data_IF_345875231912
#
_entry.id   IF_345875231912
#
_cell.length_a   1.000
_cell.length_b   1.000
_cell.length_c   1.000
_cell.angle_alpha   90.00
_cell.angle_beta   90.00
_cell.angle_gamma   90.00
#
_symmetry.space_group_name_H-M   'P 1'
#
loop_
_entity.id
_entity.type
_entity.pdbx_description
1 polymer ?
#
# COMPACT_ATOMS: atom_id res chain seq x y z
N UNK A 1 22.03 4.61 -31.44
CA UNK A 1 21.60 3.65 -30.20
C UNK A 1 19.88 4.11 -29.59
N UNK A 2 19.56 2.05 -30.14
CA UNK A 2 18.32 2.52 -29.76
C UNK A 2 17.86 1.59 -28.39
N UNK A 3 17.85 2.72 -27.24
CA UNK A 3 17.78 2.03 -26.08
C UNK A 3 16.58 0.93 -26.04
N UNK A 4 16.02 -0.47 -26.04
CA UNK A 4 15.01 -0.64 -25.83
C UNK A 4 13.85 -0.27 -24.98
N UNK A 5 12.81 -0.22 -25.70
CA UNK A 5 11.76 0.65 -25.21
C UNK A 5 10.76 -0.15 -24.52
N UNK A 6 10.89 -0.46 -23.38
CA UNK A 6 9.87 -0.85 -22.52
C UNK A 6 10.49 -1.50 -21.02
N UNK A 7 11.80 -1.62 -20.82
CA UNK A 7 12.75 -2.20 -19.79
C UNK A 7 12.80 -1.15 -18.32
N UNK A 8 12.52 -1.55 -17.74
CA UNK A 8 12.11 -0.55 -16.49
C UNK A 8 13.68 -0.12 -15.83
N UNK A 9 13.68 0.91 -15.70
CA UNK A 9 15.13 1.36 -15.22
C UNK A 9 15.79 0.51 -14.10
N UNK A 10 16.81 0.68 -14.12
CA UNK A 10 18.08 -0.50 -13.49
C UNK A 10 17.29 -0.13 -11.81
N UNK A 11 17.11 1.26 -11.44
CA UNK A 11 16.58 1.67 -9.93
C UNK A 11 15.41 0.99 -10.32
N UNK A 12 14.51 1.10 -10.56
CA UNK A 12 13.22 0.34 -10.49
C UNK A 12 12.86 -0.72 -10.43
N UNK A 13 13.91 -1.56 -11.47
CA UNK A 13 13.83 -3.23 -11.18
C UNK A 13 14.51 -3.31 -9.70
N UNK A 14 15.31 -3.02 -9.11
CA UNK A 14 16.51 -2.93 -8.04
C UNK A 14 15.14 -3.26 -6.98
N UNK A 15 14.48 -1.38 -6.78
CA UNK A 15 13.84 -1.04 -5.47
C UNK A 15 12.45 -1.96 -5.84
N UNK A 16 11.47 -2.21 -6.73
CA UNK A 16 10.09 -2.62 -6.67
C UNK A 16 10.64 -4.58 -6.80
N UNK A 17 11.27 -4.96 -7.52
CA UNK A 17 11.73 -6.74 -7.83
C UNK A 17 12.75 -7.14 -6.50
N UNK A 18 13.78 -6.59 -6.95
CA UNK A 18 14.45 -7.09 -6.01
C UNK A 18 14.34 -6.75 -4.29
N UNK A 19 14.57 -5.64 -4.19
CA UNK A 19 14.35 -5.12 -2.16
C UNK A 19 13.30 -6.24 -2.18
N UNK A 20 11.62 -6.02 -2.87
CA UNK A 20 10.55 -7.00 -2.17
C UNK A 20 11.17 -8.20 -2.10
N UNK A 21 12.18 -8.85 -2.92
CA UNK A 21 12.21 -10.29 -3.37
C UNK A 21 13.04 -10.70 -1.88
N UNK A 22 14.04 -9.86 -1.62
CA UNK A 22 14.97 -10.00 -0.45
C UNK A 22 14.17 -9.83 0.80
N UNK A 23 12.95 -9.16 0.97
CA UNK A 23 12.72 -8.85 2.02
C UNK A 23 11.37 -10.03 2.33
N UNK A 24 11.07 -10.62 1.58
CA UNK A 24 10.28 -11.83 1.14
C UNK A 24 11.23 -13.02 1.72
N UNK A 25 12.47 -13.23 1.36
CA UNK A 25 13.23 -14.03 1.89
C UNK A 25 13.04 -14.43 3.43
N UNK A 26 14.01 -12.89 3.72
CA UNK A 26 13.60 -12.75 5.06
C UNK A 26 13.16 -12.72 6.26
N UNK A 27 11.83 -12.04 5.63
CA UNK A 27 9.99 -12.22 5.92
C UNK A 27 9.87 -13.73 6.30
N UNK A 28 10.54 -15.04 5.25
CA UNK A 28 10.11 -16.23 5.09
C UNK A 28 11.06 -16.98 5.84
N UNK A 29 12.20 -16.53 6.21
CA UNK A 29 13.42 -17.32 7.26
C UNK A 29 12.84 -16.60 8.60
N UNK A 30 12.62 -15.59 8.95
CA UNK A 30 12.31 -15.32 10.42
C UNK A 30 10.74 -16.07 10.89
N UNK A 31 9.91 -16.30 9.67
CA UNK A 31 8.56 -16.72 10.29
C UNK A 31 8.48 -18.15 10.74
N UNK A 32 9.74 -19.11 9.77
CA UNK A 32 9.83 -20.10 9.70
C UNK A 32 10.89 -20.70 11.24
N UNK A 33 11.74 -19.99 11.50
CA UNK A 33 12.46 -19.68 12.98
C UNK A 33 11.67 -19.42 14.11
N UNK A 34 10.80 -18.13 14.14
CA UNK A 34 10.12 -18.26 14.88
C UNK A 34 8.67 -19.68 14.92
N UNK A 35 8.25 -20.00 13.72
CA UNK A 35 7.37 -21.00 14.17
C UNK A 35 7.95 -22.66 15.29
N UNK A 36 9.43 -22.67 15.16
CA UNK A 36 9.85 -23.30 15.97
C UNK A 36 9.55 -23.40 17.50
N UNK A 37 9.38 -22.16 18.27
CA UNK A 37 9.34 -21.25 19.41
C UNK A 37 8.01 -20.90 19.66
N UNK A 38 7.36 -20.05 18.77
CA UNK A 38 6.34 -19.65 19.14
C UNK A 38 4.83 -19.98 17.92
N UNK A 39 3.88 -19.91 18.06
CA UNK A 39 2.68 -19.66 17.27
C UNK A 39 2.71 -18.35 16.07
N UNK A 40 3.24 -18.76 15.23
CA UNK A 40 3.25 -17.90 14.02
C UNK A 40 1.96 -17.82 12.98
N UNK A 41 0.88 -17.52 12.53
CA UNK A 41 -0.17 -17.92 12.51
C UNK A 41 0.27 -17.71 10.28
N UNK A 42 0.08 -18.96 9.77
CA UNK A 42 0.17 -19.25 8.22
C UNK A 42 -0.09 -18.02 7.44
N UNK A 43 -1.80 -17.88 7.75
CA UNK A 43 -2.16 -17.01 6.92
C UNK A 43 -1.59 -15.38 6.61
N UNK A 44 -0.63 -15.18 7.62
CA UNK A 44 0.45 -14.11 7.79
C UNK A 44 1.27 -14.40 6.90
N UNK A 45 1.71 -15.12 6.73
CA UNK A 45 3.07 -15.71 5.23
C UNK A 45 2.16 -15.50 4.14
N UNK A 46 0.97 -15.79 3.98
CA UNK A 46 0.38 -16.18 2.96
C UNK A 46 0.04 -14.58 2.25
N UNK A 47 -0.31 -13.55 3.37
CA UNK A 47 -0.55 -12.35 3.10
C UNK A 47 0.38 -11.76 2.09
N UNK A 48 1.77 -11.93 3.21
CA UNK A 48 3.14 -11.15 2.90
C UNK A 48 3.21 -11.79 1.71
N UNK A 49 2.98 -12.92 0.91
CA UNK A 49 4.15 -13.56 -0.21
C UNK A 49 2.95 -13.09 -0.95
N UNK A 50 1.91 -12.74 -0.79
CA UNK A 50 0.74 -12.19 -1.96
C UNK A 50 0.77 -10.84 -2.24
N UNK A 51 1.10 -10.08 -1.56
CA UNK A 51 1.60 -8.66 -1.48
C UNK A 51 2.53 -8.68 -2.35
N UNK A 52 3.66 -8.97 -1.62
CA UNK A 52 4.97 -9.45 -2.56
C UNK A 52 5.31 -9.72 -3.81
N UNK A 53 4.27 -10.49 -4.63
CA UNK A 53 4.09 -10.79 -5.68
C UNK A 53 3.61 -10.18 -6.67
N UNK A 54 2.16 -9.67 -6.42
CA UNK A 54 1.72 -8.49 -6.67
C UNK A 54 2.43 -7.38 -6.94
N UNK A 55 3.67 -6.90 -6.14
CA UNK A 55 4.23 -5.55 -6.33
C UNK A 55 5.17 -5.97 -7.23
N UNK A 56 5.88 -7.42 -7.00
CA UNK A 56 6.84 -7.75 -8.13
C UNK A 56 6.15 -8.49 -9.81
N UNK A 57 5.27 -8.73 -9.82
CA UNK A 57 4.69 -9.10 -11.43
C UNK A 57 4.14 -7.79 -11.37
N UNK A 58 3.91 -6.78 -11.13
CA UNK A 58 3.35 -5.37 -11.57
C UNK A 58 4.72 -4.74 -12.12
N UNK A 59 5.86 -5.18 -12.08
CA UNK A 59 6.93 -4.91 -12.62
C UNK A 59 7.74 -5.46 -13.85
N UNK A 60 6.89 -6.67 -13.92
CA UNK A 60 7.25 -7.30 -14.96
C UNK A 60 6.68 -7.48 -16.00
N UNK A 61 6.92 -8.48 -17.00
CA UNK A 61 6.30 -8.08 -18.35
C UNK A 61 5.44 -9.54 -18.18
N UNK A 62 4.10 -9.81 -18.53
CA UNK A 62 3.63 -8.65 -19.52
C UNK A 62 3.22 -7.43 -19.06
N UNK A 63 2.73 -7.29 -17.57
CA UNK A 63 1.93 -6.06 -17.10
C UNK A 63 2.58 -4.74 -16.90
N UNK A 64 4.11 -4.88 -16.96
CA UNK A 64 5.05 -3.70 -17.50
C UNK A 64 4.72 -3.19 -18.59
N UNK A 65 5.20 -4.14 -19.24
CA UNK A 65 4.93 -3.66 -21.14
C UNK A 65 3.38 -3.26 -21.66
N UNK A 66 2.12 -3.63 -20.92
CA UNK A 66 1.41 -3.08 -21.30
C UNK A 66 0.64 -1.82 -20.43
N UNK A 67 1.10 -1.91 -19.11
CA UNK A 67 1.08 -0.67 -18.63
C UNK A 67 1.93 0.87 -19.13
N UNK A 68 2.74 0.44 -19.69
CA UNK A 68 3.54 1.78 -20.47
C UNK A 68 2.53 1.87 -21.70
N UNK A 69 1.95 1.08 -22.50
CA UNK A 69 1.29 1.43 -23.28
C UNK A 69 -0.46 1.81 -23.42
N UNK A 70 -0.85 1.35 -22.17
CA UNK A 70 -2.27 1.07 -22.01
C UNK A 70 -2.73 1.69 -20.66
N UNK A 71 -3.81 2.98 -20.21
CA UNK A 71 -3.75 3.32 -19.21
C UNK A 71 -5.11 2.53 -18.63
N UNK A 72 -4.94 1.12 -18.68
CA UNK A 72 -5.90 0.33 -18.20
C UNK A 72 -4.93 -0.82 -17.27
N UNK A 73 -3.54 -0.83 -18.26
CA UNK A 73 -2.22 -1.56 -17.92
C UNK A 73 -1.76 -0.64 -16.45
N UNK A 74 -1.73 0.35 -16.83
CA UNK A 74 -0.79 1.09 -15.66
C UNK A 74 -2.08 1.33 -14.57
N UNK A 75 -3.40 1.40 -14.58
CA UNK A 75 -4.64 1.53 -13.28
C UNK A 75 -4.60 0.25 -13.07
N UNK A 76 -4.02 -1.00 -13.51
CA UNK A 76 -4.14 -2.34 -13.07
C UNK A 76 -2.40 -2.75 -12.21
N UNK A 77 -1.25 -1.98 -12.41
CA UNK A 77 -0.45 -1.70 -12.02
C UNK A 77 -0.36 -1.20 -10.69
N UNK A 78 -1.05 0.41 -11.09
CA UNK A 78 -1.34 1.07 -9.86
C UNK A 78 -2.25 0.40 -8.72
N UNK A 79 -3.22 -0.11 -9.00
CA UNK A 79 -3.88 -1.67 -7.99
C UNK A 79 -3.52 -2.29 -7.00
N UNK A 80 -2.33 -2.94 -8.09
CA UNK A 80 -1.31 -3.95 -7.02
C UNK A 80 0.19 -3.09 -6.47
N UNK A 81 0.59 -1.87 -6.96
CA UNK A 81 1.38 -1.24 -6.11
C UNK A 81 1.11 -0.80 -4.91
N UNK A 82 -0.01 0.32 -5.25
CA UNK A 82 -0.97 1.34 -4.28
C UNK A 82 -1.53 0.67 -2.87
N UNK A 83 -2.45 -0.26 -3.59
CA UNK A 83 -3.39 -1.14 -2.81
C UNK A 83 -3.37 -2.19 -2.54
N UNK A 84 -2.89 -3.26 -3.31
CA UNK A 84 -3.59 -4.77 -2.78
C UNK A 84 -2.03 -5.27 -2.75
N UNK A 85 -1.21 -4.73 -3.04
CA UNK A 85 0.15 -5.53 -2.92
C UNK A 85 0.38 -4.68 -1.22
N UNK A 86 0.72 -3.68 -0.84
CA UNK A 86 0.49 -3.02 0.71
C UNK A 86 -0.12 -3.92 1.64
N UNK A 87 -1.34 -3.70 1.39
CA UNK A 87 -2.42 -4.40 2.10
C UNK A 87 -2.03 -6.19 1.89
N UNK A 88 -1.28 -6.49 1.63
CA UNK A 88 -1.04 -7.73 1.62
C UNK A 88 0.18 -8.26 2.49
N UNK A 89 1.22 -6.61 2.65
CA UNK A 89 2.32 -6.77 2.99
C UNK A 89 2.28 -6.14 4.25
N UNK A 90 0.89 -5.40 4.76
CA UNK A 90 0.60 -5.09 5.92
C UNK A 90 0.12 -6.11 6.78
N UNK A 91 -0.88 -6.69 6.35
CA UNK A 91 -1.56 -7.92 7.35
C UNK A 91 -0.58 -8.84 7.71
N UNK A 92 0.67 -9.08 7.08
CA UNK A 92 1.59 -9.60 7.03
C UNK A 92 2.21 -9.98 8.56
N UNK A 93 2.02 -8.52 9.02
CA UNK A 93 2.44 -7.68 10.22
C UNK A 93 4.10 -8.19 10.30
N UNK A 94 4.81 -7.58 9.11
CA UNK A 94 6.23 -7.63 9.16
C UNK A 94 6.66 -7.04 10.39
N UNK A 95 6.47 -5.83 11.07
CA UNK A 95 6.80 -5.22 12.24
C UNK A 95 7.02 -5.82 13.60
N UNK A 96 5.83 -6.74 13.57
CA UNK A 96 4.99 -7.64 15.09
C UNK A 96 6.55 -9.00 14.65
N UNK A 97 6.75 -9.55 13.52
CA UNK A 97 7.60 -10.44 13.49
C UNK A 97 9.37 -9.69 13.80
N UNK A 98 9.59 -8.61 13.33
CA UNK A 98 10.62 -8.52 12.97
C UNK A 98 11.47 -7.65 14.83
N UNK A 99 10.15 -7.45 15.60
CA UNK A 99 10.39 -7.25 16.76
C UNK A 99 10.63 -8.52 17.75
N UNK A 100 9.87 -9.70 17.22
CA UNK A 100 10.36 -10.75 17.64
C UNK A 100 11.38 -11.14 17.57
N UNK A 101 12.36 -11.16 16.31
CA UNK A 101 13.17 -11.59 15.64
C UNK A 101 14.57 -11.26 16.35
N UNK A 102 14.44 -9.65 17.20
CA UNK A 102 15.65 -9.31 17.03
C UNK A 102 15.64 -9.13 18.82
N UNK A 103 17.16 -8.61 19.48
CA UNK A 103 17.27 -8.40 20.46
C UNK A 103 16.13 -6.93 21.42
N UNK A 104 15.71 -7.34 22.83
CA UNK A 104 14.92 -6.69 23.67
C UNK A 104 15.53 -5.03 23.19
N UNK A 105 17.35 -4.61 23.11
CA UNK A 105 17.85 -3.65 22.81
C UNK A 105 17.15 -2.85 21.54
N UNK A 106 17.54 -4.04 20.50
CA UNK A 106 17.19 -3.47 19.32
C UNK A 106 15.73 -2.55 18.83
N UNK A 107 14.80 -4.11 19.27
CA UNK A 107 13.39 -3.63 19.75
C UNK A 107 13.30 -2.62 20.44
N UNK A 108 13.95 -2.26 21.64
CA UNK A 108 13.75 -0.57 21.95
C UNK A 108 13.93 0.67 21.14
N UNK A 109 15.07 -0.08 20.42
CA UNK A 109 15.36 1.05 19.69
C UNK A 109 14.42 1.60 18.57
N UNK A 110 13.89 0.74 17.88
CA UNK A 110 12.95 0.95 16.59
C UNK A 110 11.64 1.53 17.04
N UNK A 111 11.48 0.98 18.60
CA UNK A 111 10.11 1.59 19.20
C UNK A 111 10.17 3.00 19.37
N UNK A 112 11.24 3.58 19.87
CA UNK A 112 12.04 4.90 19.85
C UNK A 112 11.82 5.47 19.26
N UNK A 113 12.64 5.06 17.90
CA UNK A 113 12.58 5.97 16.56
C UNK A 113 10.88 6.14 16.05
N UNK A 114 9.96 5.23 15.73
CA UNK A 114 8.94 5.19 15.78
C UNK A 114 7.67 6.39 16.59
N UNK A 115 8.70 6.57 17.94
CA UNK A 115 8.16 7.50 18.70
C UNK A 115 8.94 8.87 18.32
N UNK A 116 9.94 8.71 17.59
CA UNK A 116 9.96 10.42 17.38
C UNK A 116 9.20 11.58 16.14
N UNK A 117 9.20 12.77 16.57
CA UNK A 117 8.36 13.68 16.37
C UNK A 117 7.74 13.68 14.40
N UNK A 118 9.11 13.51 13.81
CA UNK A 118 8.47 14.06 12.42
C UNK A 118 8.15 12.25 12.07
N UNK A 119 8.82 11.20 12.82
CA UNK A 119 8.14 10.01 12.30
C UNK A 119 6.60 9.64 12.64
N UNK A 120 6.12 9.98 13.75
CA UNK A 120 4.82 10.29 14.56
C UNK A 120 3.79 10.85 13.22
N UNK A 121 4.18 12.36 13.07
CA UNK A 121 3.86 12.65 11.86
C UNK A 121 3.25 12.09 10.65
N UNK A 122 4.34 11.48 10.14
CA UNK A 122 4.59 11.07 8.54
C UNK A 122 3.40 9.99 9.07
N UNK A 123 3.42 9.16 10.30
CA UNK A 123 2.94 7.94 10.39
C UNK A 123 1.45 7.80 10.72
N UNK A 124 0.74 9.14 10.86
CA UNK A 124 -0.61 9.65 11.09
C UNK A 124 -1.62 9.21 10.12
N UNK A 125 -2.81 8.64 10.32
CA UNK A 125 -3.39 8.58 9.59
C UNK A 125 -4.29 9.65 8.67
N UNK A 126 -4.31 10.67 8.74
CA UNK A 126 -4.10 11.99 8.35
C UNK A 126 -3.31 12.06 7.07
N UNK A 127 -2.10 12.37 7.55
CA UNK A 127 -1.44 12.31 6.98
C UNK A 127 -1.40 11.66 5.65
N UNK A 128 -0.58 9.82 6.05
CA UNK A 128 -0.63 8.91 5.33
C UNK A 128 -1.60 8.91 4.25
N UNK A 129 -2.99 9.34 4.48
CA UNK A 129 -4.19 9.13 3.11
C UNK A 129 -4.02 10.64 2.45
N UNK A 130 -3.45 11.93 2.84
CA UNK A 130 -3.02 12.96 2.37
C UNK A 130 -1.93 12.49 1.58
N UNK A 131 -1.15 11.63 1.85
CA UNK A 131 0.14 11.39 0.87
C UNK A 131 -0.32 10.09 -0.24
N UNK A 132 -1.29 9.14 -0.08
CA UNK A 132 -1.68 8.11 -0.72
C UNK A 132 -2.72 8.81 -1.37
N UNK A 133 -3.77 9.73 -1.28
CA UNK A 133 -4.92 10.06 -2.06
C UNK A 133 -4.53 11.79 -2.60
N UNK A 134 -4.16 11.93 -1.70
CA UNK A 134 -3.76 13.37 -2.43
C UNK A 134 -2.32 13.25 -3.42
N UNK A 135 -1.66 12.52 -3.62
CA UNK A 135 -0.13 11.24 -4.47
C UNK A 135 -1.33 11.41 -5.78
N UNK A 136 -2.61 10.52 -5.66
CA UNK A 136 -3.30 10.01 -6.51
C UNK A 136 -3.74 11.16 -7.02
N UNK A 137 -4.55 12.32 -7.06
CA UNK A 137 -5.24 13.48 -7.33
C UNK A 137 -4.01 14.20 -7.92
N UNK A 138 -2.81 14.58 -7.11
CA UNK A 138 -1.56 15.16 -8.00
C UNK A 138 -1.30 14.69 -9.46
N UNK A 139 -1.31 13.51 -9.60
CA UNK A 139 -0.76 12.46 -10.36
C UNK A 139 -2.03 12.59 -11.61
N UNK A 140 -3.42 12.39 -11.21
CA UNK A 140 -4.26 12.60 -12.87
C UNK A 140 -4.68 13.45 -13.19
N UNK A 141 -5.09 13.97 -12.42
CA UNK A 141 -5.31 15.75 -12.31
C UNK A 141 -4.80 16.87 -12.51
N UNK A 142 -3.72 16.51 -12.92
CA UNK A 142 -2.54 17.56 -13.36
C UNK A 142 -1.57 16.78 -14.64
N UNK A 143 -1.25 17.80 -15.00
CA UNK A 143 0.07 17.27 -16.43
C UNK A 143 1.01 16.19 -15.31
N UNK A 144 1.06 16.18 -14.10
CA UNK A 144 2.10 15.51 -13.39
C UNK A 144 2.60 13.72 -14.46
N UNK A 145 0.66 13.30 -14.23
CA UNK A 145 1.46 11.77 -15.35
C UNK A 145 1.46 11.75 -16.54
N UNK A 146 2.06 12.93 -17.41
CA UNK A 146 2.67 12.85 -18.67
C UNK A 146 4.39 13.34 -18.68
N UNK A 147 4.00 13.99 -17.42
CA UNK A 147 5.76 14.10 -16.98
C UNK A 147 6.61 13.25 -16.62
N UNK A 148 5.57 12.41 -15.32
CA UNK A 148 6.16 11.31 -14.73
C UNK A 148 6.15 10.06 -16.04
N UNK A 149 5.67 10.04 -17.39
CA UNK A 149 6.10 9.31 -18.19
C UNK A 149 7.01 9.29 -19.10
N UNK A 150 7.30 10.59 -19.33
CA UNK A 150 8.65 11.43 -19.94
C UNK A 150 9.73 11.55 -18.96
N UNK A 151 9.84 11.40 -17.75
CA UNK A 151 11.10 11.39 -17.07
C UNK A 151 11.12 9.97 -16.35
N UNK A 152 12.41 9.57 -16.67
CA UNK A 152 12.97 8.25 -16.12
C UNK A 152 12.78 8.11 -14.49
N UNK A 153 13.48 9.54 -13.91
CA UNK A 153 13.79 9.88 -11.94
C UNK A 153 12.39 9.76 -11.90
N UNK A 154 11.46 10.57 -12.58
CA UNK A 154 9.98 11.19 -11.68
C UNK A 154 9.38 9.66 -11.77
N UNK A 155 9.39 9.29 -12.95
CA UNK A 155 9.18 7.50 -13.42
C UNK A 155 9.12 6.03 -12.07
N UNK A 156 10.36 6.41 -11.24
CA UNK A 156 10.49 6.10 -10.43
C UNK A 156 10.07 6.39 -9.06
N UNK A 157 9.99 7.41 -8.68
CA UNK A 157 9.77 8.27 -7.68
C UNK A 157 8.37 8.20 -7.61
N UNK A 158 7.64 7.95 -8.38
CA UNK A 158 5.87 7.87 -8.72
C UNK A 158 5.67 6.36 -8.07
N UNK A 159 6.16 5.23 -8.86
CA UNK A 159 6.32 3.74 -8.14
C UNK A 159 6.35 3.49 -6.99
N UNK A 160 7.85 4.02 -6.48
CA UNK A 160 8.24 4.06 -5.38
C UNK A 160 6.98 4.49 -4.09
N UNK A 161 6.81 6.09 -4.45
CA UNK A 161 5.56 6.81 -3.78
C UNK A 161 4.62 5.44 -3.35
N UNK A 162 4.08 5.21 -4.33
CA UNK A 162 2.55 4.26 -4.48
C UNK A 162 2.77 2.80 -3.60
N UNK A 163 3.74 2.33 -3.44
CA UNK A 163 3.96 1.28 -2.86
C UNK A 163 3.94 1.71 -1.15
N UNK A 164 4.75 2.98 -0.75
CA UNK A 164 5.21 3.21 0.19
C UNK A 164 4.01 4.11 0.84
N UNK A 165 3.12 5.23 -0.17
CA UNK A 165 2.11 5.61 0.67
C UNK A 165 1.08 4.50 0.70
N UNK A 166 0.82 3.53 -0.03
CA UNK A 166 -0.35 2.69 0.28
C UNK A 166 0.11 1.70 1.11
N UNK A 167 1.46 1.48 1.56
CA UNK A 167 1.80 0.57 3.21
C UNK A 167 1.50 1.38 3.84
N UNK A 168 1.77 2.69 4.20
CA UNK A 168 1.95 3.38 5.17
C UNK A 168 0.41 4.13 5.47
N UNK A 169 -0.03 4.44 4.84
CA UNK A 169 -2.42 4.47 4.79
C UNK A 169 -2.60 3.05 5.60
N UNK A 170 -2.40 1.92 5.19
CA UNK A 170 -2.88 1.09 5.23
C UNK A 170 -2.84 0.69 6.79
N UNK A 171 -1.23 0.51 6.59
CA UNK A 171 -0.59 0.72 8.07
C UNK A 171 -1.26 1.13 9.21
N UNK A 172 -1.22 2.36 8.95
CA UNK A 172 -2.06 3.30 10.01
C UNK A 172 -3.64 3.17 10.53
N UNK A 173 -4.09 3.16 9.65
CA UNK A 173 -5.76 2.46 9.65
C UNK A 173 -6.13 1.48 10.42
N UNK A 174 -5.53 0.38 9.55
CA UNK A 174 -5.90 -1.02 9.70
C UNK A 174 -4.69 -2.11 10.32
N UNK A 175 -3.45 -1.81 9.87
CA UNK A 175 -2.35 -2.24 10.21
C UNK A 175 -2.39 -3.05 11.98
N UNK A 176 -1.97 -4.29 12.16
CA UNK A 176 -2.00 -5.23 13.23
C UNK A 176 -0.85 -5.44 13.83
N UNK A 177 0.42 -4.93 13.33
CA UNK A 177 1.90 -4.64 13.83
C UNK A 177 1.64 -3.13 15.25
N UNK A 178 2.36 -3.25 15.90
CA UNK A 178 2.30 -2.26 17.29
C UNK A 178 2.72 -1.14 16.79
N UNK A 179 2.36 0.02 17.31
CA UNK A 179 2.30 1.72 16.55
C UNK A 179 1.97 1.89 18.30
N UNK A 180 3.33 2.78 18.11
CA UNK A 180 3.36 3.53 19.69
C UNK A 180 2.65 4.67 19.70
N UNK A 181 2.34 5.46 18.82
CA UNK A 181 0.68 6.38 19.24
C UNK A 181 -0.47 6.22 18.23
N UNK A 182 -1.23 5.22 17.89
CA UNK A 182 -2.06 4.84 17.48
C UNK A 182 -3.06 5.80 18.02
N UNK A 183 -3.68 6.49 16.62
CA UNK A 183 -5.02 7.40 16.56
C UNK A 183 -6.04 6.57 17.08
N UNK A 184 -7.14 7.32 18.20
CA UNK A 184 -8.80 6.58 18.45
C UNK A 184 -9.00 5.83 16.95
N UNK A 185 -10.38 4.58 17.30
CA UNK A 185 -10.56 4.24 16.41
C UNK A 185 -11.78 4.93 15.39
N UNK A 186 -11.96 5.95 16.17
CA UNK A 186 -13.28 7.37 15.18
C UNK A 186 -12.11 8.08 14.48
N UNK A 187 -11.13 8.20 15.40
CA UNK A 187 -10.48 9.21 13.74
C UNK A 187 -9.78 8.86 12.66
N UNK A 188 -9.42 7.02 13.24
CA UNK A 188 -9.30 6.20 11.62
C UNK A 188 -10.20 5.17 11.04
N UNK A 189 -11.41 5.28 11.14
CA UNK A 189 -12.72 5.29 11.07
C UNK A 189 -12.68 6.26 10.18
N UNK A 190 -13.06 7.54 10.66
CA UNK A 190 -12.94 8.61 9.56
C UNK A 190 -12.76 8.92 8.62
N UNK A 191 -11.04 8.89 8.79
CA UNK A 191 -9.92 8.66 7.92
C UNK A 191 -10.12 7.55 6.75
N UNK A 192 -10.88 6.52 6.76
CA UNK A 192 -11.15 5.38 5.80
C UNK A 192 -12.42 5.64 4.93
N UNK A 193 -13.28 6.34 5.95
CA UNK A 193 -14.48 6.72 5.20
C UNK A 193 -14.10 8.12 4.36
N UNK A 194 -13.32 8.86 5.13
CA UNK A 194 -13.01 10.26 3.42
C UNK A 194 -12.10 10.08 2.72
N UNK A 195 -10.93 9.03 2.96
CA UNK A 195 -10.29 8.64 2.13
C UNK A 195 -10.93 7.58 0.87
N UNK A 196 -11.48 7.29 1.27
CA UNK A 196 -12.52 6.23 0.57
C UNK A 196 -13.52 7.17 -0.53
N UNK A 197 -14.32 7.52 0.07
CA UNK A 197 -15.11 8.86 -0.32
C UNK A 197 -14.28 9.71 -1.58
N UNK A 198 -12.92 10.20 -0.99
CA UNK A 198 -11.56 10.59 -2.00
C UNK A 198 -11.59 10.71 -3.10
N UNK A 199 -11.37 9.01 -3.01
CA UNK A 199 -10.63 7.96 -4.01
C UNK A 199 -11.90 7.72 -5.00
N UNK A 200 -13.17 7.65 -4.31
CA UNK A 200 -14.53 7.31 -5.57
C UNK A 200 -14.69 8.53 -6.25
N UNK A 201 -14.38 9.30 -5.65
CA UNK A 201 -14.45 11.41 -6.53
C UNK A 201 -13.24 11.13 -7.24
N UNK A 202 -12.73 10.69 -7.45
CA UNK A 202 -11.47 10.66 -8.45
C UNK A 202 -11.52 10.42 -9.40
N UNK A 203 -12.00 8.92 -8.87
CA UNK A 203 -12.41 7.99 -10.24
C UNK A 203 -13.54 8.23 -11.13
N UNK A 204 -14.80 9.32 -10.61
CA UNK A 204 -15.27 9.61 -11.30
C UNK A 204 -15.09 11.05 -12.13
N UNK A 205 -13.95 11.52 -11.51
CA UNK A 205 -13.54 12.80 -12.04
C UNK A 205 -12.72 12.22 -13.45
N UNK A 206 -12.33 11.18 -13.08
CA UNK A 206 -11.40 10.99 -14.23
C UNK A 206 -12.34 10.14 -15.36
N UNK A 207 -13.59 9.49 -15.37
CA UNK A 207 -14.56 9.37 -16.15
C UNK A 207 -15.15 10.22 -16.64
N UNK A 208 -16.15 11.13 -15.91
CA UNK A 208 -16.21 11.93 -16.45
C UNK A 208 -15.68 13.14 -17.66
N UNK A 209 -14.08 13.61 -16.90
CA UNK A 209 -13.85 15.10 -17.35
C UNK A 209 -12.56 14.40 -18.42
N UNK A 210 -12.71 12.75 -18.36
CA UNK A 210 -11.51 12.61 -19.43
C UNK A 210 -9.69 12.84 -19.10
N UNK A 211 -9.83 12.51 -17.30
CA UNK A 211 -8.66 12.73 -16.76
C UNK A 211 -7.79 11.50 -16.86
N UNK A 212 -5.96 11.32 -16.57
CA UNK A 212 -5.50 12.01 -17.52
C UNK A 212 -5.23 13.02 -18.77
N UNK A 213 -5.72 14.20 -18.61
CA UNK A 213 -5.07 15.02 -19.84
C UNK A 213 -3.96 14.66 -20.48
N UNK A 214 -4.20 15.09 -21.86
CA UNK A 214 -2.57 15.17 -22.15
C UNK A 214 -2.20 13.99 -22.69
N UNK A 215 -3.00 12.65 -22.64
CA UNK A 215 -2.38 11.60 -22.92
C UNK A 215 -3.15 11.67 -24.73
N UNK A 216 -2.26 10.47 -25.18
CA UNK A 216 -2.60 9.96 -26.38
C UNK A 216 -3.64 9.04 -26.24
N UNK A 217 -4.45 8.60 -25.16
CA UNK A 217 -5.53 7.88 -24.61
C UNK A 217 -6.92 7.80 -25.50
N UNK A 218 -7.64 6.97 -25.89
CA UNK A 218 -8.76 7.72 -26.51
C UNK A 218 -9.71 7.93 -24.75
N UNK A 219 -10.39 8.01 -25.13
CA UNK A 219 -11.74 8.66 -24.18
C UNK A 219 -12.06 7.48 -23.67
N UNK A 220 -12.53 6.13 -24.42
CA UNK A 220 -12.90 4.99 -24.26
C UNK A 220 -12.02 4.02 -22.88
N UNK A 221 -10.37 4.19 -23.35
CA UNK A 221 -9.79 3.70 -22.68
C UNK A 221 -9.70 4.54 -21.35
N UNK A 222 -9.33 5.79 -21.49
CA UNK A 222 -10.00 6.59 -19.87
C UNK A 222 -10.78 6.04 -19.40
N UNK A 223 -11.81 6.12 -19.77
CA UNK A 223 -12.93 5.47 -19.13
C UNK A 223 -13.14 4.01 -18.23
N UNK A 224 -12.44 3.29 -19.45
CA UNK A 224 -12.30 1.75 -18.68
C UNK A 224 -11.16 1.86 -18.07
N UNK A 225 -10.23 2.69 -17.88
CA UNK A 225 -8.84 2.49 -16.99
C UNK A 225 -9.71 3.57 -15.43
N UNK A 226 -10.46 4.15 -15.85
CA UNK A 226 -11.02 5.33 -14.16
C UNK A 226 -12.37 3.90 -13.52
N UNK A 227 -13.34 3.38 -14.50
CA UNK A 227 -14.01 2.02 -13.98
C UNK A 227 -13.38 0.94 -12.84
N UNK A 228 -11.60 0.74 -13.44
CA UNK A 228 -10.91 -0.56 -12.92
C UNK A 228 -10.47 0.00 -11.65
N UNK A 229 -9.67 2.02 -11.54
CA UNK A 229 -9.29 2.24 -10.51
C UNK A 229 -10.63 2.50 -9.51
N UNK A 230 -11.99 2.31 -9.62
CA UNK A 230 -13.40 2.82 -8.92
C UNK A 230 -13.58 1.34 -8.39
N UNK A 231 -13.58 0.90 -8.96
CA UNK A 231 -14.30 -0.94 -8.49
C UNK A 231 -13.12 -1.08 -8.19
N UNK A 232 -12.21 -1.52 -8.66
CA UNK A 232 -10.40 -2.09 -8.00
C UNK A 232 -10.70 -1.42 -6.51
N UNK A 233 -10.31 -0.07 -6.55
CA UNK A 233 -10.51 0.96 -5.24
C UNK A 233 -11.36 -0.05 -4.45
N UNK A 234 -12.44 0.04 -4.49
CA UNK A 234 -13.67 0.21 -3.35
C UNK A 234 -13.30 -1.53 -3.21
N UNK A 235 -13.19 -2.33 -3.72
CA UNK A 235 -12.27 -3.91 -3.39
C UNK A 235 -11.40 -4.06 -2.17
N UNK A 236 -10.45 -3.14 -2.46
CA UNK A 236 -9.52 -2.85 -1.95
C UNK A 236 -9.30 -2.20 -0.34
N UNK A 237 -10.50 -1.02 -0.69
CA UNK A 237 -10.75 -0.81 0.70
C UNK A 237 -11.94 -1.17 1.75
N UNK A 238 -12.49 -1.81 1.46
CA UNK A 238 -13.07 -2.65 1.56
C UNK A 238 -12.81 -4.25 2.36
N UNK A 239 -11.42 -4.30 1.68
CA UNK A 239 -10.78 -5.60 2.59
C UNK A 239 -9.59 -4.83 3.57
N UNK A 240 -9.63 -3.42 3.55
CA UNK A 240 -9.07 -2.38 4.79
C UNK A 240 -10.22 -2.27 5.71
N UNK A 241 -11.20 -2.45 5.87
CA UNK A 241 -12.78 -2.05 6.63
C UNK A 241 -12.79 -3.43 7.08
N UNK A 242 -12.96 -4.68 6.45
CA UNK A 242 -12.70 -5.68 7.10
C UNK A 242 -11.65 -5.94 7.95
N UNK A 243 -10.09 -5.73 7.50
CA UNK A 243 -9.67 -5.76 8.44
C UNK A 243 -8.85 -5.12 9.90
N UNK A 244 -9.93 -3.71 9.72
CA UNK A 244 -9.77 -2.68 10.97
C UNK A 244 -11.30 -2.88 11.75
N UNK A 245 -12.08 -3.79 11.18
CA UNK A 245 -13.08 -4.37 12.30
C UNK A 245 -12.68 -6.15 12.66
N UNK A 246 -12.38 -6.78 12.02
CA UNK A 246 -11.54 -7.95 12.33
C UNK A 246 -11.02 -7.49 13.40
N UNK A 247 -9.59 -6.53 13.57
CA UNK A 247 -8.64 -6.39 14.73
C UNK A 247 -9.75 -5.63 15.90
N UNK A 248 -10.91 -4.79 15.69
CA UNK A 248 -11.37 -4.69 16.78
C UNK A 248 -12.04 -5.19 17.46
N UNK A 249 -13.16 -6.40 16.88
CA UNK A 249 -13.95 -7.52 17.72
C UNK A 249 -12.83 -8.25 18.46
N UNK A 250 -11.72 -8.16 17.67
CA UNK A 250 -10.79 -9.69 18.37
C UNK A 250 -10.56 -8.62 19.88
N UNK A 251 -10.19 -7.30 19.86
CA UNK A 251 -10.22 -6.65 21.20
C UNK A 251 -10.83 -6.88 21.84
N UNK A 252 -12.12 -6.83 21.95
CA UNK A 252 -13.54 -6.95 22.79
C UNK A 252 -13.01 -7.99 23.12
N UNK A 253 -13.06 -9.59 22.69
CA UNK A 253 -13.48 -11.02 22.71
C UNK A 253 -12.49 -11.44 24.19
N UNK A 254 -10.96 -9.92 24.03
CA UNK A 254 -10.04 -10.62 24.69
C UNK A 254 -10.40 -10.12 26.50
N UNK A 255 -11.11 -9.22 26.82
CA UNK A 255 -11.68 -8.79 27.49
C UNK A 255 -13.03 -8.97 28.15
N UNK A 256 -13.57 -10.30 28.20
CA UNK A 256 -14.60 -10.94 29.27
C UNK A 256 -14.82 -10.89 30.57
N UNK A 257 -14.60 -9.52 31.03
CA UNK A 257 -14.64 -9.83 32.81
C UNK A 257 -14.61 -7.86 33.18
N UNK A 258 -15.25 -6.72 32.13
CA UNK A 258 -14.85 -5.18 33.16
C UNK A 258 -16.20 -5.02 33.06
N UNK A 259 -17.19 -5.68 32.62
CA UNK A 259 -19.10 -4.89 32.53
C UNK A 259 -19.50 -5.87 33.27
N UNK A 260 -19.66 -6.74 34.97
CA UNK A 260 -20.30 -7.14 35.92
C UNK A 260 -20.87 -6.57 36.72
N UNK A 261 -19.78 -5.14 36.79
CA UNK A 261 -20.31 -4.59 38.18
C UNK A 261 -20.90 -2.57 37.37
N UNK A 262 -21.88 -2.42 36.64
CA UNK A 262 -22.89 -1.38 36.29
C UNK A 262 -24.09 -1.46 36.13
#
# INVERSE_FOLDING_TARGET
MHHPEGAPSAALFILLVIVPVVLLCFYLFAALRIRRTARWRSWRIVSFTVGTVLIVTSMLPPLASWAHHDLRGHMLQHLFLGMFGPLGLVFGAPGSLLLRSVSARTARGIMNFLRARPIRFLIHPVTAAFLDIGGMYLLYLTPFYTLSMSDPVLFVLLHVHFVLSGYLFTWSVAGPDPAPHRPSRHVRLAVIFFATAAHAILGKLMYGYGYPQGTQASLAEIQAAAQWMYYGGDLAEFLIIIGFFAAWFRQRSVLPGALKDF
#
